data_IF_266459866089
#
_entry.id   IF_266459866089
#
_cell.length_a   1.000
_cell.length_b   1.000
_cell.length_c   1.000
_cell.angle_alpha   90.00
_cell.angle_beta   90.00
_cell.angle_gamma   90.00
#
_symmetry.space_group_name_H-M   'P 1'
#
loop_
_entity.id
_entity.type
_entity.pdbx_description
1 polymer ?
#
# COMPACT_ATOMS: atom_id res chain seq x y z
N UNK A 1 93.75 14.61 -26.85
CA UNK A 1 93.23 14.61 -28.01
C UNK A 1 91.85 13.50 -27.85
N UNK A 2 90.64 14.26 -27.73
CA UNK A 2 89.50 14.07 -27.90
C UNK A 2 88.96 12.59 -28.18
N UNK A 3 87.55 12.18 -27.69
CA UNK A 3 86.19 13.10 -26.97
C UNK A 3 85.42 11.64 -26.53
N UNK A 4 84.82 11.79 -25.47
CA UNK A 4 83.34 11.23 -25.29
C UNK A 4 82.83 10.60 -26.12
N UNK A 5 82.10 9.58 -26.26
CA UNK A 5 80.63 9.11 -26.59
C UNK A 5 79.81 8.43 -25.93
N UNK A 6 79.33 8.79 -25.02
CA UNK A 6 78.04 8.13 -24.34
C UNK A 6 76.71 8.05 -25.18
N UNK A 7 76.68 6.13 -25.18
CA UNK A 7 75.52 5.89 -26.07
C UNK A 7 74.76 5.12 -24.88
N UNK A 8 74.22 4.84 -24.26
CA UNK A 8 73.62 4.11 -23.24
C UNK A 8 72.26 3.92 -23.67
N UNK A 9 71.74 2.89 -24.48
CA UNK A 9 70.36 2.38 -25.56
C UNK A 9 69.34 1.84 -24.48
N UNK A 10 68.22 2.15 -25.13
CA UNK A 10 67.03 2.02 -24.33
C UNK A 10 66.54 0.54 -24.06
N UNK A 11 67.08 -0.29 -23.70
CA UNK A 11 67.05 -1.29 -23.15
C UNK A 11 66.33 -2.13 -21.98
N UNK A 12 66.40 -1.12 -21.19
CA UNK A 12 66.74 -1.54 -19.49
C UNK A 12 65.03 -1.23 -19.04
N UNK A 13 64.27 -0.14 -19.90
CA UNK A 13 62.69 -0.06 -19.20
C UNK A 13 61.61 -0.56 -20.09
N UNK A 14 62.16 -1.68 -20.92
CA UNK A 14 61.07 -2.12 -21.88
C UNK A 14 60.81 -4.03 -20.82
N UNK A 15 61.69 -4.42 -19.87
CA UNK A 15 61.71 -5.45 -19.31
C UNK A 15 60.73 -5.22 -18.21
N UNK A 16 60.96 -3.84 -17.60
CA UNK A 16 60.60 -3.60 -16.40
C UNK A 16 58.87 -3.69 -16.37
N UNK A 17 58.88 -2.89 -17.49
CA UNK A 17 57.19 -2.81 -17.91
C UNK A 17 56.26 -3.78 -18.16
N UNK A 18 56.88 -5.24 -18.89
CA UNK A 18 56.16 -6.65 -18.85
C UNK A 18 56.10 -7.09 -17.83
N UNK A 19 57.07 -6.83 -16.73
CA UNK A 19 57.02 -7.69 -15.82
C UNK A 19 55.65 -7.36 -14.84
N UNK A 20 55.22 -6.27 -14.72
CA UNK A 20 54.35 -5.43 -14.05
C UNK A 20 52.64 -5.83 -14.63
N UNK A 21 52.89 -6.20 -16.53
CA UNK A 21 51.68 -6.41 -16.66
C UNK A 21 51.71 -8.02 -16.15
N UNK A 22 52.61 -8.60 -16.39
CA UNK A 22 52.31 -9.97 -15.75
C UNK A 22 51.65 -10.52 -14.56
N UNK A 23 52.46 -9.68 -13.58
CA UNK A 23 51.75 -9.55 -12.41
C UNK A 23 50.55 -9.09 -11.96
N UNK A 24 50.06 -7.96 -12.60
CA UNK A 24 48.56 -7.15 -12.99
C UNK A 24 47.67 -8.46 -13.17
N UNK A 25 47.98 -8.79 -14.52
CA UNK A 25 47.30 -10.10 -15.30
C UNK A 25 47.28 -11.39 -14.04
N UNK A 26 48.09 -11.47 -13.92
CA UNK A 26 47.94 -12.38 -12.39
C UNK A 26 47.15 -12.67 -11.22
N UNK A 27 46.72 -10.97 -11.20
CA UNK A 27 45.87 -10.34 -9.82
C UNK A 27 44.47 -10.33 -10.65
N UNK A 28 44.10 -9.98 -11.62
CA UNK A 28 43.10 -10.01 -12.07
C UNK A 28 42.56 -11.18 -12.56
N UNK A 29 43.05 -12.11 -12.67
CA UNK A 29 43.06 -13.55 -12.69
C UNK A 29 42.62 -14.35 -11.41
N UNK A 30 43.45 -14.05 -10.50
CA UNK A 30 42.84 -14.58 -8.85
C UNK A 30 41.90 -13.58 -8.80
N UNK A 31 41.44 -12.22 -8.33
CA UNK A 31 40.61 -11.93 -8.65
C UNK A 31 39.33 -12.17 -9.02
N UNK A 32 39.22 -12.83 -10.62
CA UNK A 32 38.02 -12.85 -11.40
C UNK A 32 37.64 -14.75 -10.82
N UNK A 33 38.62 -15.25 -10.17
CA UNK A 33 38.47 -16.80 -9.58
C UNK A 33 38.30 -16.53 -8.26
N UNK A 34 38.61 -16.06 -7.40
CA UNK A 34 38.04 -15.63 -6.05
C UNK A 34 36.33 -15.23 -6.37
N UNK A 35 36.24 -14.39 -7.13
CA UNK A 35 35.08 -13.76 -7.33
C UNK A 35 33.99 -14.71 -7.89
N UNK A 36 34.02 -15.48 -8.36
CA UNK A 36 33.94 -16.38 -9.43
C UNK A 36 33.47 -17.87 -8.22
N UNK A 37 34.12 -18.42 -7.29
CA UNK A 37 34.23 -18.65 -6.45
C UNK A 37 32.99 -18.34 -5.20
N UNK A 38 32.96 -17.20 -4.77
CA UNK A 38 32.36 -16.84 -4.28
C UNK A 38 30.57 -16.30 -4.89
N UNK A 39 30.91 -16.23 -5.63
CA UNK A 39 29.35 -16.18 -6.60
C UNK A 39 28.94 -17.20 -6.90
N UNK A 40 29.42 -18.76 -7.13
CA UNK A 40 29.04 -20.32 -6.97
C UNK A 40 28.73 -20.40 -5.89
N UNK A 41 29.45 -19.92 -4.56
CA UNK A 41 29.11 -20.20 -3.43
C UNK A 41 27.42 -19.66 -2.59
N UNK A 42 27.38 -18.66 -3.05
CA UNK A 42 26.32 -17.66 -2.33
C UNK A 42 25.07 -17.51 -3.27
N UNK A 43 24.10 -18.43 -3.06
CA UNK A 43 23.29 -18.26 -3.78
C UNK A 43 22.39 -16.95 -3.99
N UNK A 44 22.61 -15.89 -2.82
CA UNK A 44 22.20 -14.26 -2.52
C UNK A 44 21.97 -13.86 -3.69
N UNK A 45 21.07 -13.54 -4.53
CA UNK A 45 20.77 -12.78 -5.60
C UNK A 45 20.84 -11.38 -4.46
N UNK A 46 21.84 -10.41 -5.23
CA UNK A 46 21.01 -8.94 -4.22
C UNK A 46 20.45 -8.35 -5.28
N UNK A 47 19.48 -8.09 -5.29
CA UNK A 47 18.85 -7.05 -5.61
C UNK A 47 19.39 -5.11 -5.37
N UNK A 48 19.49 -4.97 -7.10
CA UNK A 48 20.68 -3.55 -6.91
C UNK A 48 18.92 -2.55 -7.17
N UNK A 49 18.65 -3.14 -7.50
CA UNK A 49 17.15 -2.03 -7.83
C UNK A 49 17.11 -1.17 -6.78
N UNK A 50 16.75 0.14 -7.13
CA UNK A 50 16.82 1.54 -6.30
C UNK A 50 15.27 0.75 -5.24
N UNK A 51 14.48 0.28 -6.03
CA UNK A 51 12.86 -0.52 -4.69
C UNK A 51 13.03 -1.46 -4.49
N UNK A 52 13.94 -2.52 -4.93
CA UNK A 52 14.19 -3.79 -4.20
C UNK A 52 13.12 -4.48 -5.39
N UNK A 53 12.54 -4.33 -6.83
CA UNK A 53 11.66 -4.67 -7.46
C UNK A 53 11.96 -6.10 -8.14
N UNK A 54 13.00 -6.88 -7.73
CA UNK A 54 13.34 -8.32 -7.81
C UNK A 54 13.42 -8.93 -6.59
N UNK A 55 13.12 -9.06 -5.24
CA UNK A 55 13.02 -9.41 -4.16
C UNK A 55 11.94 -8.90 -3.37
N UNK A 56 11.69 -10.00 -2.84
CA UNK A 56 10.06 -10.30 -1.66
C UNK A 56 10.07 -8.86 -0.54
N UNK A 57 9.10 -8.68 -0.60
CA UNK A 57 9.09 -7.63 0.18
C UNK A 57 9.19 -8.28 1.92
N UNK A 58 9.93 -7.63 3.03
CA UNK A 58 9.95 -7.22 4.15
C UNK A 58 9.27 -8.60 4.57
N UNK A 59 7.73 -8.39 4.59
CA UNK A 59 6.74 -9.28 5.29
C UNK A 59 6.28 -10.22 4.72
N UNK A 60 6.46 -10.56 3.31
CA UNK A 60 6.66 -11.84 2.69
C UNK A 60 7.42 -12.54 3.12
N UNK A 61 9.07 -12.18 3.43
CA UNK A 61 9.87 -12.78 4.40
C UNK A 61 9.31 -13.19 5.83
N UNK A 62 9.07 -11.94 6.11
CA UNK A 62 8.30 -12.45 7.67
C UNK A 62 7.30 -13.63 7.75
N UNK A 63 6.38 -13.45 6.76
CA UNK A 63 5.51 -14.75 6.58
C UNK A 63 5.86 -15.91 6.30
N UNK A 64 6.81 -16.21 5.19
CA UNK A 64 7.63 -17.34 5.19
C UNK A 64 8.51 -17.78 6.25
N UNK A 65 9.35 -17.10 7.06
CA UNK A 65 9.70 -17.57 8.26
C UNK A 65 9.11 -17.40 9.55
N UNK A 66 7.91 -17.32 9.48
CA UNK A 66 6.63 -17.70 10.17
C UNK A 66 5.84 -19.29 10.04
N UNK A 67 6.27 -19.81 9.04
CA UNK A 67 5.56 -21.12 8.22
C UNK A 67 5.94 -22.17 9.40
N UNK A 68 4.95 -22.73 10.00
CA UNK A 68 4.68 -23.74 11.04
C UNK A 68 4.63 -24.96 10.50
N UNK A 69 4.10 -25.11 8.91
CA UNK A 69 3.98 -26.02 7.74
C UNK A 69 4.54 -26.28 6.52
N UNK A 70 4.74 -27.41 6.28
CA UNK A 70 5.17 -27.18 4.74
C UNK A 70 4.14 -26.73 3.85
N UNK A 71 4.25 -25.71 2.87
CA UNK A 71 3.51 -25.11 2.17
C UNK A 71 3.76 -25.79 0.55
N UNK A 72 3.03 -25.71 -0.48
CA UNK A 72 3.44 -26.20 -1.77
C UNK A 72 2.84 -25.39 -2.80
N UNK A 73 3.44 -24.59 -3.67
CA UNK A 73 2.95 -23.47 -5.11
C UNK A 73 2.90 -24.69 -5.87
N UNK A 74 1.49 -24.70 -6.61
CA UNK A 74 1.55 -25.34 -7.75
C UNK A 74 1.63 -24.58 -8.90
N UNK A 75 2.08 -24.66 -9.91
CA UNK A 75 2.16 -23.57 -10.60
C UNK A 75 1.44 -24.76 -11.91
N UNK A 76 0.26 -24.27 -12.76
CA UNK A 76 -0.14 -25.12 -13.46
C UNK A 76 -0.46 -24.27 -14.97
N UNK A 77 0.74 -24.12 -15.46
CA UNK A 77 1.25 -23.98 -17.02
C UNK A 77 2.20 -24.82 -17.85
N UNK A 78 1.86 -24.78 -19.34
CA UNK A 78 2.91 -25.27 -19.98
C UNK A 78 3.92 -24.83 -20.00
N UNK A 79 5.26 -26.22 -19.98
CA UNK A 79 6.52 -25.90 -20.05
C UNK A 79 7.43 -24.68 -20.37
N UNK A 80 6.92 -23.84 -21.45
CA UNK A 80 7.84 -22.57 -21.87
C UNK A 80 6.73 -21.21 -21.14
N UNK A 81 5.48 -21.21 -20.47
CA UNK A 81 4.92 -19.69 -20.21
C UNK A 81 4.68 -19.29 -19.50
N UNK A 82 5.35 -19.30 -18.72
CA UNK A 82 5.21 -18.49 -17.63
C UNK A 82 7.00 -17.77 -16.94
N UNK A 83 7.75 -17.35 -17.90
CA UNK A 83 8.96 -16.76 -17.17
C UNK A 83 9.37 -15.89 -16.37
N UNK A 84 8.06 -14.63 -16.47
CA UNK A 84 7.60 -13.82 -15.40
C UNK A 84 7.46 -13.91 -14.14
N UNK A 85 6.55 -15.42 -14.24
CA UNK A 85 6.10 -15.65 -12.48
C UNK A 85 7.09 -16.40 -11.58
N UNK A 86 8.45 -17.54 -12.75
CA UNK A 86 9.16 -18.43 -12.28
C UNK A 86 9.96 -17.84 -11.19
N UNK A 87 10.80 -16.67 -11.39
CA UNK A 87 11.61 -16.07 -10.57
C UNK A 87 11.05 -15.68 -9.16
N UNK A 88 9.71 -14.91 -9.44
CA UNK A 88 8.69 -14.89 -7.96
C UNK A 88 8.94 -16.12 -6.89
N UNK A 89 8.36 -17.01 -8.09
CA UNK A 89 7.89 -18.33 -6.90
C UNK A 89 9.53 -19.33 -6.75
N UNK A 90 10.54 -19.21 -7.28
CA UNK A 90 12.10 -19.51 -6.88
C UNK A 90 12.35 -18.49 -5.46
N UNK A 91 12.05 -17.10 -5.57
CA UNK A 91 12.17 -16.37 -4.82
C UNK A 91 11.94 -16.91 -3.27
N UNK A 92 10.11 -17.04 -3.17
CA UNK A 92 9.74 -18.24 -2.45
C UNK A 92 10.29 -19.15 -1.93
N UNK A 93 10.29 -19.87 -2.48
CA UNK A 93 11.53 -21.41 -2.01
C UNK A 93 12.81 -21.08 -1.93
N UNK A 94 13.38 -19.85 -2.62
CA UNK A 94 14.92 -20.02 -1.71
C UNK A 94 14.27 -18.96 -0.28
N UNK A 95 13.40 -18.71 0.31
CA UNK A 95 13.13 -17.24 1.35
C UNK A 95 12.98 -18.23 2.70
N UNK A 96 12.45 -19.76 2.18
CA UNK A 96 11.87 -20.41 3.08
C UNK A 96 11.83 -22.11 2.86
N UNK A 97 12.95 -23.13 3.18
CA UNK A 97 12.58 -24.25 3.28
C UNK A 97 11.52 -25.14 3.62
N UNK A 98 10.49 -24.82 4.51
CA UNK A 98 9.09 -24.78 3.99
C UNK A 98 8.12 -24.75 2.82
N UNK A 99 8.62 -24.15 1.58
CA UNK A 99 8.04 -23.95 0.64
C UNK A 99 8.61 -24.51 -0.70
N UNK A 100 7.82 -25.17 -0.97
CA UNK A 100 8.31 -25.79 -2.50
C UNK A 100 7.08 -25.32 -3.49
N UNK A 101 8.19 -25.62 -4.61
CA UNK A 101 7.58 -25.04 -5.99
C UNK A 101 7.31 -26.13 -7.08
N UNK A 102 5.77 -26.15 -7.06
CA UNK A 102 5.90 -27.44 -8.46
C UNK A 102 5.57 -26.98 -9.70
N UNK A 103 5.78 -27.45 -11.06
CA UNK A 103 5.16 -26.73 -12.01
C UNK A 103 4.32 -28.21 -12.37
N UNK A 104 3.53 -27.60 -12.79
CA UNK A 104 2.21 -29.06 -12.96
C UNK A 104 1.66 -28.59 -14.70
N UNK A 105 2.08 -29.47 -15.63
CA UNK A 105 1.24 -29.65 -17.54
C UNK A 105 -0.05 -29.77 -16.79
N UNK A 106 -1.21 -29.00 -16.79
CA UNK A 106 -2.75 -29.90 -16.65
C UNK A 106 -3.06 -30.38 -17.83
N UNK A 107 -2.31 -30.53 -19.07
CA UNK A 107 -2.63 -31.48 -19.97
C UNK A 107 -1.94 -33.04 -19.77
N UNK A 108 -0.73 -33.04 -19.40
CA UNK A 108 0.04 -34.03 -18.69
C UNK A 108 -0.51 -34.74 -17.75
N UNK A 109 -0.39 -34.30 -16.64
CA UNK A 109 -1.14 -34.26 -15.16
C UNK A 109 -2.94 -34.02 -14.99
N UNK A 110 -3.99 -34.51 -15.93
CA UNK A 110 -5.34 -33.50 -15.38
C UNK A 110 -6.23 -34.11 -14.50
N UNK A 111 -5.60 -35.47 -13.56
CA UNK A 111 -6.29 -35.48 -12.25
C UNK A 111 -5.79 -34.42 -11.53
N UNK A 112 -4.73 -33.86 -11.20
CA UNK A 112 -4.41 -33.10 -10.22
C UNK A 112 -5.13 -31.71 -11.15
N UNK A 113 -5.24 -31.20 -12.20
CA UNK A 113 -5.62 -29.79 -12.45
C UNK A 113 -7.48 -30.11 -12.26
N UNK A 114 -7.93 -31.40 -12.30
CA UNK A 114 -9.45 -31.57 -11.77
C UNK A 114 -9.51 -31.47 -10.19
N UNK A 115 -8.27 -32.31 -9.65
CA UNK A 115 -8.81 -31.91 -7.75
C UNK A 115 -8.71 -30.40 -7.58
N UNK A 116 -7.94 -29.59 -8.25
CA UNK A 116 -7.33 -28.08 -7.76
C UNK A 116 -8.53 -27.44 -8.62
N UNK A 117 -9.64 -28.00 -9.46
CA UNK A 117 -10.89 -27.46 -10.37
C UNK A 117 -10.06 -26.36 -11.60
N UNK A 118 -8.63 -26.12 -11.40
CA UNK A 118 -8.16 -25.55 -12.66
C UNK A 118 -8.96 -25.42 -13.90
N UNK A 119 -9.19 -24.68 -14.66
CA UNK A 119 -10.24 -23.97 -15.98
C UNK A 119 -9.11 -23.59 -16.43
N UNK A 120 -7.75 -22.46 -16.23
CA UNK A 120 -7.20 -21.66 -17.09
C UNK A 120 -5.51 -22.04 -16.78
N UNK A 121 -4.85 -21.75 -17.90
CA UNK A 121 -3.15 -22.09 -17.89
C UNK A 121 -2.82 -20.91 -16.98
N UNK A 122 -1.53 -20.50 -16.30
CA UNK A 122 -0.97 -19.64 -15.92
C UNK A 122 -2.07 -19.13 -14.33
N UNK A 123 -2.41 -20.66 -13.73
CA UNK A 123 -3.05 -20.28 -12.24
C UNK A 123 -2.15 -21.02 -11.42
N UNK A 124 -1.68 -20.08 -10.34
CA UNK A 124 -0.94 -20.60 -9.47
C UNK A 124 -1.82 -20.72 -7.82
N UNK A 125 -1.90 -22.62 -7.80
CA UNK A 125 -2.10 -23.01 -6.50
C UNK A 125 -1.23 -22.81 -5.12
N UNK A 126 -1.59 -22.63 -3.97
CA UNK A 126 -1.14 -22.39 -2.58
C UNK A 126 -1.82 -23.52 -1.45
N UNK A 127 -0.84 -25.08 -1.62
CA UNK A 127 -1.11 -25.88 -0.84
C UNK A 127 -0.88 -26.23 0.46
N UNK A 128 -1.73 -26.51 1.39
CA UNK A 128 -0.53 -26.99 2.68
C UNK A 128 -1.63 -28.18 3.23
N UNK A 129 -1.62 -29.40 3.72
CA UNK A 129 -2.46 -30.42 3.94
C UNK A 129 -3.81 -30.59 2.59
N UNK A 130 -4.60 -30.65 3.41
CA UNK A 130 -5.92 -30.39 2.39
C UNK A 130 -6.61 -29.38 2.45
N UNK A 131 -6.14 -28.14 2.91
CA UNK A 131 -6.37 -26.89 2.23
C UNK A 131 -5.27 -25.94 1.23
N UNK A 132 -6.41 -25.69 0.12
CA UNK A 132 -5.40 -25.17 -1.02
C UNK A 132 -6.39 -23.77 -1.40
N UNK A 133 -5.89 -22.89 -1.60
CA UNK A 133 -6.20 -21.73 -2.90
C UNK A 133 -5.42 -20.99 -3.40
N UNK A 134 -6.46 -21.10 -4.81
CA UNK A 134 -6.21 -20.12 -5.85
C UNK A 134 -5.27 -18.94 -5.76
N UNK A 135 -3.94 -18.42 -6.36
CA UNK A 135 -3.91 -17.54 -5.79
C UNK A 135 -4.29 -16.21 -7.12
N UNK A 136 -4.65 -15.07 -6.94
CA UNK A 136 -4.94 -13.95 -7.93
C UNK A 136 -4.03 -13.36 -8.75
N UNK A 137 -3.62 -14.05 -9.43
CA UNK A 137 -1.94 -13.71 -10.39
C UNK A 137 -1.30 -14.23 -10.32
N UNK A 138 0.00 -14.12 -10.82
CA UNK A 138 1.08 -14.13 -10.73
C UNK A 138 2.07 -13.16 -10.49
N UNK A 139 1.55 -12.52 -9.25
CA UNK A 139 2.00 -11.84 -8.40
C UNK A 139 2.41 -11.57 -7.04
N UNK A 140 3.38 -11.00 -6.67
CA UNK A 140 3.98 -11.47 -4.94
C UNK A 140 2.52 -11.10 -4.10
N UNK A 141 1.39 -10.07 -4.19
CA UNK A 141 0.36 -9.85 -3.68
C UNK A 141 -0.48 -11.11 -3.71
N UNK A 142 -0.66 -11.40 -4.94
CA UNK A 142 -1.64 -12.43 -5.38
C UNK A 142 -0.99 -13.73 -4.18
N UNK A 143 0.13 -14.33 -4.24
CA UNK A 143 0.58 -15.39 -3.75
C UNK A 143 1.07 -15.70 -2.51
N UNK A 144 0.98 -14.41 -2.01
CA UNK A 144 1.38 -14.19 -0.61
C UNK A 144 -0.47 -13.97 -0.17
N UNK A 145 -1.21 -12.98 -0.62
CA UNK A 145 -2.55 -13.51 -0.14
C UNK A 145 -3.53 -14.86 0.21
N UNK A 146 -3.07 -15.98 -0.76
CA UNK A 146 -3.30 -17.04 -0.95
C UNK A 146 -2.63 -17.59 0.10
N UNK A 147 -1.68 -17.78 0.25
CA UNK A 147 -0.67 -18.47 1.55
C UNK A 147 -1.73 -17.93 2.55
N UNK A 148 -1.76 -16.78 2.88
CA UNK A 148 -2.25 -16.15 4.22
C UNK A 148 -3.62 -16.89 4.85
N UNK A 149 -4.63 -16.64 3.10
CA UNK A 149 -5.88 -16.90 3.51
C UNK A 149 -5.74 -18.43 3.79
N UNK A 150 -4.97 -19.47 3.38
CA UNK A 150 -4.76 -20.63 3.63
C UNK A 150 -4.40 -20.82 4.95
N UNK A 151 -3.27 -20.16 5.60
CA UNK A 151 -3.15 -20.20 6.90
C UNK A 151 -3.91 -19.17 7.71
N UNK A 152 -4.81 -18.40 7.97
CA UNK A 152 -6.01 -17.64 8.74
C UNK A 152 -7.38 -18.09 9.01
N UNK A 153 -7.22 -18.66 7.49
CA UNK A 153 -8.78 -18.28 7.11
C UNK A 153 -9.52 -17.19 6.37
N UNK A 154 -10.74 -17.21 6.26
CA UNK A 154 -11.74 -15.93 5.78
C UNK A 154 -12.45 -15.34 6.61
N UNK A 155 -11.87 -14.17 6.65
CA UNK A 155 -12.55 -13.36 7.76
C UNK A 155 -13.96 -12.80 7.09
N UNK A 156 -15.05 -12.64 8.23
CA UNK A 156 -16.36 -11.55 7.52
C UNK A 156 -16.10 -10.61 7.51
N UNK A 157 -16.78 -9.58 6.64
CA UNK A 157 -16.73 -8.26 6.82
C UNK A 157 -18.30 -7.46 6.89
N UNK A 158 -19.17 -7.48 7.79
CA UNK A 158 -20.50 -6.94 7.19
C UNK A 158 -20.74 -5.30 7.23
N UNK A 159 -21.20 -4.76 6.02
CA UNK A 159 -21.46 -3.83 5.51
C UNK A 159 -22.84 -3.48 6.25
N UNK A 160 -23.26 -2.28 7.15
CA UNK A 160 -24.87 -2.46 7.32
C UNK A 160 -25.97 -1.88 6.59
N UNK A 161 -26.74 -2.24 6.51
CA UNK A 161 -28.18 -2.12 5.45
C UNK A 161 -29.18 -1.60 6.00
N UNK A 162 -30.05 -0.41 5.74
CA UNK A 162 -31.33 -0.15 5.95
C UNK A 162 -31.30 1.27 6.42
N UNK A 163 -30.78 2.30 6.06
CA UNK A 163 -30.95 3.32 6.80
C UNK A 163 -30.24 4.59 5.32
N UNK A 164 -30.24 3.57 3.93
CA UNK A 164 -29.50 3.92 3.00
C UNK A 164 -28.00 4.32 2.77
N UNK A 165 -27.42 3.45 3.21
CA UNK A 165 -26.21 3.23 2.59
C UNK A 165 -25.72 2.84 1.43
N UNK A 166 -24.09 2.67 1.59
CA UNK A 166 -24.14 2.37 0.38
C UNK A 166 -24.15 1.15 -0.26
N UNK A 167 -24.42 0.89 -1.21
CA UNK A 167 -25.10 -0.44 -1.81
C UNK A 167 -23.92 -1.08 -2.33
N UNK A 168 -23.49 -2.42 -2.07
CA UNK A 168 -21.84 -3.47 -2.45
C UNK A 168 -22.55 -3.53 -3.56
N UNK A 169 -23.76 -4.04 -4.31
CA UNK A 169 -23.80 -4.69 -5.59
C UNK A 169 -24.20 -3.18 -6.85
N UNK A 170 -24.34 -2.11 -5.94
CA UNK A 170 -24.44 -1.49 -7.11
C UNK A 170 -22.91 -0.88 -8.06
N UNK A 171 -23.58 -0.53 -9.23
CA UNK A 171 -21.56 -0.17 -10.44
C UNK A 171 -22.07 1.05 -10.57
N UNK A 172 -23.04 1.96 -10.08
CA UNK A 172 -22.97 3.38 -10.45
C UNK A 172 -21.95 4.13 -9.63
N UNK A 173 -21.40 4.91 -10.35
CA UNK A 173 -20.55 6.02 -9.38
C UNK A 173 -20.61 6.01 -8.08
N UNK A 174 -21.88 6.09 -7.42
CA UNK A 174 -22.13 6.21 -6.14
C UNK A 174 -21.67 4.81 -5.27
N UNK A 175 -21.64 3.70 -6.09
CA UNK A 175 -21.75 2.45 -5.24
C UNK A 175 -20.33 2.05 -4.76
N UNK A 176 -20.76 0.34 -4.52
CA UNK A 176 -19.30 -0.04 -3.67
C UNK A 176 -19.57 -1.65 -4.11
N UNK A 177 -20.15 -1.62 -5.42
CA UNK A 177 -19.30 -3.14 -5.84
C UNK A 177 -17.73 -3.38 -6.48
N UNK A 178 -17.16 -2.19 -6.43
CA UNK A 178 -15.45 -1.94 -6.50
C UNK A 178 -14.58 -2.83 -5.08
N UNK A 179 -15.22 -1.90 -4.18
CA UNK A 179 -14.88 -2.30 -2.92
C UNK A 179 -14.88 -3.51 -2.53
N UNK A 180 -16.32 -4.04 -2.50
CA UNK A 180 -16.92 -5.42 -2.36
C UNK A 180 -15.26 -6.60 -2.91
N UNK A 181 -15.16 -6.29 -4.84
CA UNK A 181 -14.37 -6.65 -5.29
C UNK A 181 -12.81 -6.93 -4.62
N UNK A 182 -13.05 -5.65 -4.17
CA UNK A 182 -11.26 -5.40 -4.16
C UNK A 182 -11.18 -6.12 -2.71
N UNK A 183 -11.84 -6.10 -1.64
CA UNK A 183 -11.78 -7.47 -0.22
C UNK A 183 -12.09 -8.42 -0.68
N UNK A 184 -12.59 -9.13 -1.46
CA UNK A 184 -13.01 -10.23 -1.82
C UNK A 184 -11.40 -11.25 -2.44
N UNK A 185 -11.08 -9.99 -3.02
CA UNK A 185 -9.47 -10.37 -3.58
C UNK A 185 -8.81 -10.49 -2.69
N UNK A 186 -8.88 -9.82 -1.01
CA UNK A 186 -8.58 -9.82 -0.35
C UNK A 186 -8.73 -11.49 0.50
N UNK A 187 -8.53 -11.57 1.89
CA UNK A 187 -8.95 -12.64 2.56
C UNK A 187 -10.47 -12.64 2.97
N UNK A 188 -11.44 -11.08 2.51
CA UNK A 188 -12.15 -11.02 3.06
C UNK A 188 -13.48 -11.65 2.72
N UNK A 189 -14.80 -12.68 3.58
CA UNK A 189 -16.18 -12.27 3.07
C UNK A 189 -16.78 -11.06 3.09
N UNK A 190 -17.31 -10.15 2.10
CA UNK A 190 -18.17 -9.60 2.39
C UNK A 190 -19.52 -9.99 2.33
N UNK A 191 -20.33 -9.11 3.51
CA UNK A 191 -21.85 -9.35 3.20
C UNK A 191 -22.55 -8.54 3.79
N UNK A 192 -23.97 -7.58 3.41
CA UNK A 192 -24.52 -7.40 4.17
C UNK A 192 -25.33 -7.56 5.67
N UNK A 193 -25.64 -6.50 6.57
CA UNK A 193 -26.09 -6.70 7.62
C UNK A 193 -27.19 -5.94 7.77
N UNK A 194 -28.35 -6.29 8.02
CA UNK A 194 -29.77 -5.88 7.72
C UNK A 194 -30.26 -5.86 9.86
N UNK A 195 -29.43 -5.22 10.58
CA UNK A 195 -29.52 -4.71 11.54
C UNK A 195 -30.47 -4.53 12.35
N UNK A 196 -31.75 -3.17 11.85
CA UNK A 196 -32.90 -3.25 12.21
C UNK A 196 -33.72 -4.16 11.82
N UNK A 197 -33.82 -5.59 11.55
CA UNK A 197 -34.37 -7.22 11.40
C UNK A 197 -33.81 -8.20 12.38
N UNK A 198 -32.50 -7.90 12.84
CA UNK A 198 -31.74 -9.03 13.89
C UNK A 198 -31.32 -8.32 15.00
N UNK A 199 -31.54 -6.57 15.47
CA UNK A 199 -30.51 -5.97 16.29
C UNK A 199 -29.54 -6.78 16.97
N UNK A 200 -28.68 -7.72 16.16
CA UNK A 200 -27.41 -8.33 16.64
C UNK A 200 -26.49 -8.35 15.74
N UNK A 201 -25.45 -8.30 16.11
CA UNK A 201 -23.92 -8.77 15.38
C UNK A 201 -23.79 -10.20 14.81
N UNK A 202 -23.25 -10.24 14.11
CA UNK A 202 -23.42 -11.86 13.88
C UNK A 202 -21.74 -12.27 14.72
N UNK A 203 -21.66 -13.58 15.56
CA UNK A 203 -20.49 -13.85 15.85
C UNK A 203 -19.30 -13.87 15.58
N UNK A 204 -19.56 -14.32 13.82
CA UNK A 204 -18.73 -14.36 12.66
C UNK A 204 -17.80 -13.13 12.43
N UNK A 205 -19.04 -11.98 12.34
CA UNK A 205 -18.35 -10.69 12.09
C UNK A 205 -16.73 -10.23 12.07
N UNK A 206 -15.78 -9.93 11.79
CA UNK A 206 -14.62 -9.42 12.11
C UNK A 206 -14.40 -7.71 12.26
N UNK A 207 -15.23 -7.59 11.51
CA UNK A 207 -15.35 -5.69 11.47
C UNK A 207 -16.86 -5.49 10.40
N UNK A 208 -17.50 -4.58 11.22
CA UNK A 208 -19.09 -3.94 10.75
C UNK A 208 -18.57 -2.55 9.77
N UNK A 209 -19.24 -2.44 8.96
CA UNK A 209 -18.49 -0.76 8.59
C UNK A 209 -20.34 -0.40 7.81
N UNK A 210 -20.22 0.96 8.56
CA UNK A 210 -21.03 2.18 8.42
C UNK A 210 -20.81 3.16 7.48
N UNK A 211 -21.43 2.70 6.19
CA UNK A 211 -21.02 3.53 5.12
C UNK A 211 -21.88 4.06 4.56
N UNK A 212 -21.96 5.79 5.24
CA UNK A 212 -22.82 6.24 4.29
C UNK A 212 -24.25 6.78 4.36
N UNK A 213 -24.76 6.81 5.91
CA UNK A 213 -26.32 6.40 6.01
C UNK A 213 -26.66 7.71 5.75
N UNK A 214 -27.74 7.66 5.22
CA UNK A 214 -28.87 9.10 5.24
C UNK A 214 -29.79 9.02 5.90
N UNK A 215 -29.90 8.36 6.78
CA UNK A 215 -30.86 8.67 8.13
C UNK A 215 -30.53 7.70 9.36
N UNK A 216 -30.58 8.52 10.54
CA UNK A 216 -30.19 8.22 11.93
C UNK A 216 -30.51 6.58 12.32
N UNK A 217 -29.53 5.83 13.09
CA UNK A 217 -30.12 4.69 13.37
C UNK A 217 -30.83 5.07 14.59
N UNK A 218 -31.21 3.60 15.37
CA UNK A 218 -32.38 3.47 15.99
C UNK A 218 -31.39 3.77 17.42
N UNK A 219 -31.88 3.90 18.46
CA UNK A 219 -31.21 4.09 20.16
C UNK A 219 -30.80 2.41 20.12
N UNK A 220 -31.92 1.62 19.79
CA UNK A 220 -31.39 0.08 20.40
C UNK A 220 -30.12 -0.46 19.55
N UNK A 221 -30.36 -0.21 17.84
CA UNK A 221 -29.40 -0.30 16.63
C UNK A 221 -27.83 -0.12 17.36
N UNK A 222 -27.85 1.20 17.65
CA UNK A 222 -26.47 1.94 18.14
C UNK A 222 -25.80 1.17 19.54
N UNK A 223 -26.63 0.88 20.67
CA UNK A 223 -26.67 0.43 21.48
C UNK A 223 -26.30 -0.99 21.24
N UNK A 224 -26.57 -1.92 20.01
CA UNK A 224 -25.82 -3.02 19.72
C UNK A 224 -24.66 -2.65 19.26
N UNK A 225 -24.25 -1.84 18.28
CA UNK A 225 -22.79 -1.67 17.94
C UNK A 225 -22.09 -0.85 19.23
N UNK A 226 -22.57 -0.40 20.18
CA UNK A 226 -21.76 0.09 21.03
C UNK A 226 -21.38 -1.08 21.66
N UNK A 227 -22.11 -2.18 22.00
CA UNK A 227 -21.69 -3.33 23.01
C UNK A 227 -20.68 -4.51 21.88
N UNK A 228 -20.97 -3.73 20.74
CA UNK A 228 -20.19 -4.90 19.70
C UNK A 228 -18.61 -4.59 20.00
N UNK A 229 -18.60 -3.12 19.74
CA UNK A 229 -17.57 -2.73 19.91
C UNK A 229 -16.54 -2.67 21.60
N UNK A 230 -17.47 -2.74 22.44
CA UNK A 230 -17.21 -2.46 23.69
C UNK A 230 -16.65 -4.04 24.34
N UNK A 231 -17.23 -5.11 23.57
CA UNK A 231 -16.97 -6.28 23.39
C UNK A 231 -15.42 -6.86 22.90
N UNK A 232 -14.87 -6.09 22.22
CA UNK A 232 -13.55 -6.25 21.52
C UNK A 232 -13.55 -6.18 19.70
N UNK A 233 -15.23 -6.01 19.55
CA UNK A 233 -15.56 -5.71 18.06
C UNK A 233 -14.89 -4.57 17.32
N UNK A 234 -15.07 -4.70 15.75
CA UNK A 234 -14.12 -3.41 15.05
C UNK A 234 -15.19 -3.11 14.37
N UNK A 235 -15.04 -1.91 14.52
CA UNK A 235 -15.85 -0.95 13.51
C UNK A 235 -15.74 0.54 12.51
N UNK A 236 -15.94 0.48 11.40
CA UNK A 236 -15.85 1.85 10.96
C UNK A 236 -17.40 2.60 10.60
N UNK A 237 -16.52 3.69 10.59
CA UNK A 237 -17.97 4.97 10.61
C UNK A 237 -17.63 5.89 9.72
N UNK A 238 -18.60 6.11 7.86
CA UNK A 238 -18.00 6.69 7.10
C UNK A 238 -19.17 7.73 7.07
N UNK A 239 -18.89 8.77 7.75
CA UNK A 239 -20.21 9.35 8.15
C UNK A 239 -20.43 10.93 6.73
N UNK A 240 -21.15 10.97 6.01
CA UNK A 240 -21.36 12.08 4.80
C UNK A 240 -21.75 13.11 5.27
N UNK A 241 -21.37 14.78 5.07
CA UNK A 241 -21.82 15.63 5.24
C UNK A 241 -23.10 15.92 5.31
N UNK A 242 -24.04 16.72 6.05
CA UNK A 242 -25.26 17.57 5.30
C UNK A 242 -26.35 16.72 6.07
N UNK A 243 -26.02 15.47 6.41
CA UNK A 243 -27.12 14.28 7.15
C UNK A 243 -27.23 14.60 8.63
N UNK A 244 -28.25 14.82 9.60
CA UNK A 244 -28.57 14.16 10.84
C UNK A 244 -28.74 12.93 11.38
N UNK A 245 -27.37 12.22 12.16
CA UNK A 245 -27.05 11.72 12.83
C UNK A 245 -26.93 11.55 14.29
N UNK A 246 -27.92 12.59 15.17
CA UNK A 246 -27.42 12.30 16.56
C UNK A 246 -27.18 10.91 17.19
N UNK A 247 -27.38 9.93 17.32
CA UNK A 247 -27.65 8.55 17.57
C UNK A 247 -25.72 8.00 17.54
N UNK A 248 -25.51 7.97 16.49
CA UNK A 248 -24.41 7.73 15.95
C UNK A 248 -23.26 8.89 16.19
N UNK A 249 -23.30 10.26 16.34
CA UNK A 249 -22.63 11.31 16.71
C UNK A 249 -22.79 11.13 18.37
N UNK A 250 -23.58 10.73 19.24
CA UNK A 250 -23.84 10.74 20.40
C UNK A 250 -22.56 9.40 20.83
N UNK A 251 -22.49 8.13 19.56
CA UNK A 251 -22.09 7.00 20.26
C UNK A 251 -20.33 7.64 20.10
N UNK A 252 -20.30 8.63 18.72
CA UNK A 252 -18.54 8.65 18.31
C UNK A 252 -18.17 9.55 20.04
N UNK A 253 -19.00 10.92 20.19
CA UNK A 253 -18.69 11.69 21.73
C UNK A 253 -18.66 10.63 22.72
N UNK A 254 -18.58 9.86 22.97
CA UNK A 254 -18.77 8.74 24.21
C UNK A 254 -17.18 8.51 23.90
N UNK A 255 -16.56 8.21 22.55
CA UNK A 255 -15.40 7.60 22.62
C UNK A 255 -14.82 8.84 22.28
N UNK A 256 -14.69 9.80 22.89
CA UNK A 256 -14.11 11.04 22.33
C UNK A 256 -14.06 11.54 21.73
N UNK A 257 -14.40 11.14 20.25
CA UNK A 257 -14.48 11.56 19.08
C UNK A 257 -15.62 12.39 18.65
N UNK A 258 -15.66 13.05 18.18
CA UNK A 258 -17.20 14.50 18.02
C UNK A 258 -17.11 14.44 16.88
N UNK A 259 -18.02 14.47 16.02
CA UNK A 259 -18.37 14.39 14.28
C UNK A 259 -19.20 15.85 13.94
N UNK A 260 -18.55 16.76 13.66
CA UNK A 260 -18.70 17.86 13.54
C UNK A 260 -19.77 18.27 12.04
N UNK A 261 -20.50 18.82 12.78
CA UNK A 261 -21.74 19.41 11.37
C UNK A 261 -21.39 20.59 10.64
N UNK A 262 -20.15 19.84 9.73
CA UNK A 262 -19.66 21.17 8.83
C UNK A 262 -19.64 20.33 7.45
N UNK A 263 -19.42 21.05 6.11
CA UNK A 263 -18.43 20.74 4.88
C UNK A 263 -17.45 21.35 5.38
N UNK A 264 -16.32 20.18 4.87
CA UNK A 264 -14.91 21.02 5.05
C UNK A 264 -14.45 21.67 3.53
N UNK A 265 -14.04 22.75 3.55
CA UNK A 265 -13.51 23.17 2.16
C UNK A 265 -12.06 23.63 2.43
N UNK A 266 -11.29 23.03 1.10
CA UNK A 266 -9.78 23.41 0.95
C UNK A 266 -9.51 23.97 -0.46
N UNK A 267 -9.28 25.50 0.20
CA UNK A 267 -9.44 26.20 -1.19
C UNK A 267 -7.68 26.69 -1.34
N UNK A 268 -6.87 25.30 -1.18
CA UNK A 268 -5.49 25.34 -1.29
C UNK A 268 -5.03 25.86 -2.85
N UNK A 269 -4.57 26.62 -3.63
CA UNK A 269 -4.35 26.50 -4.92
C UNK A 269 -3.27 25.51 -5.23
N UNK A 270 -2.54 25.19 -4.70
CA UNK A 270 -2.00 23.75 -4.99
C UNK A 270 -2.34 22.45 -5.81
N UNK A 271 -3.68 22.42 -4.71
CA UNK A 271 -4.45 20.98 -4.91
C UNK A 271 -5.45 21.11 -6.33
N UNK A 272 -5.91 22.75 -6.27
CA UNK A 272 -6.51 23.03 -7.46
C UNK A 272 -6.15 22.88 -8.65
N UNK A 273 -4.53 23.17 -9.22
CA UNK A 273 -3.85 22.64 -10.39
C UNK A 273 -3.89 21.40 -10.56
N UNK A 274 -4.25 20.37 -9.50
CA UNK A 274 -4.35 18.74 -9.93
C UNK A 274 -5.93 18.53 -10.47
N UNK A 275 -6.70 19.85 -10.50
CA UNK A 275 -7.98 19.77 -10.96
C UNK A 275 -8.85 19.21 -9.71
N UNK A 276 -9.00 19.22 -8.34
CA UNK A 276 -9.95 19.07 -7.51
C UNK A 276 -10.59 20.26 -7.34
N UNK A 277 -11.21 20.19 -6.89
CA UNK A 277 -12.85 21.17 -6.43
C UNK A 277 -12.60 21.36 -4.67
N UNK A 278 -12.67 22.92 -4.27
CA UNK A 278 -12.93 22.94 -2.86
C UNK A 278 -13.33 21.77 -1.92
N UNK A 279 -14.58 21.29 -2.79
CA UNK A 279 -15.33 20.24 -1.58
C UNK A 279 -14.71 19.18 -1.94
N UNK A 280 -13.51 18.92 -1.92
CA UNK A 280 -12.57 17.68 -2.36
C UNK A 280 -11.20 18.17 -1.99
N UNK A 281 -10.85 18.04 -0.39
CA UNK A 281 -9.50 18.37 -0.04
C UNK A 281 -8.70 17.36 -0.21
N UNK A 282 -7.46 17.59 -0.73
CA UNK A 282 -6.13 16.80 -1.59
C UNK A 282 -5.31 16.47 -0.12
N UNK A 283 -5.50 15.91 0.86
CA UNK A 283 -4.41 15.24 2.01
C UNK A 283 -3.24 15.07 1.59
N UNK A 284 -2.39 15.63 2.69
CA UNK A 284 -1.17 14.93 2.35
C UNK A 284 -0.57 15.16 3.94
N UNK A 285 -1.32 15.57 4.71
CA UNK A 285 -0.87 15.69 6.15
C UNK A 285 -1.18 14.46 6.77
N UNK A 286 -0.40 13.34 7.41
CA UNK A 286 -0.74 12.36 8.06
C UNK A 286 -0.52 12.37 9.45
N UNK A 287 -0.91 11.67 10.48
CA UNK A 287 -0.70 11.20 11.52
C UNK A 287 0.50 9.84 11.70
N UNK A 288 0.76 9.66 13.19
CA UNK A 288 1.83 8.47 13.31
C UNK A 288 1.14 6.70 13.24
N UNK A 289 -0.12 7.15 13.11
CA UNK A 289 -0.64 5.42 12.93
C UNK A 289 -0.25 4.44 11.60
N UNK A 290 0.04 3.27 12.16
CA UNK A 290 0.48 2.13 10.80
C UNK A 290 -0.92 2.02 9.37
N UNK A 291 -1.75 2.99 9.65
CA UNK A 291 -2.64 3.10 8.41
C UNK A 291 -1.78 4.30 7.52
N UNK A 292 -1.56 5.15 7.96
CA UNK A 292 -1.36 6.16 7.27
C UNK A 292 0.47 6.45 6.97
N UNK A 293 1.05 5.81 7.75
CA UNK A 293 2.65 5.77 7.56
C UNK A 293 3.07 5.33 6.04
N UNK A 294 2.69 4.23 6.01
CA UNK A 294 2.96 4.30 4.37
C UNK A 294 2.60 5.20 3.44
N UNK A 295 1.32 6.00 3.50
CA UNK A 295 1.05 7.36 2.78
C UNK A 295 1.42 8.52 2.83
N UNK A 296 2.96 8.60 3.58
CA UNK A 296 3.10 9.85 3.66
C UNK A 296 4.13 10.47 2.29
N UNK A 297 4.14 9.75 1.15
CA UNK A 297 4.37 10.33 0.05
C UNK A 297 2.87 10.23 -1.34
N UNK A 298 1.75 9.89 -0.47
CA UNK A 298 1.11 9.08 -1.71
C UNK A 298 -0.25 10.06 -0.83
N UNK A 299 -0.90 10.92 -1.63
CA UNK A 299 -1.89 12.12 -1.14
C UNK A 299 -3.09 11.24 -1.32
N UNK A 300 -4.21 11.95 -0.49
CA UNK A 300 -5.41 10.94 -0.42
C UNK A 300 -6.87 12.23 -0.88
N UNK A 301 -7.77 11.20 -1.47
CA UNK A 301 -8.91 12.66 -1.88
C UNK A 301 -10.06 12.13 -0.97
N UNK A 302 -10.90 13.61 -0.23
CA UNK A 302 -11.50 13.31 0.62
C UNK A 302 -12.94 13.97 0.34
N UNK A 303 -13.73 13.40 -0.94
CA UNK A 303 -14.85 14.54 -1.33
C UNK A 303 -16.01 14.44 -0.43
N UNK A 304 -16.38 15.84 -0.49
CA UNK A 304 -17.73 16.20 0.50
C UNK A 304 -17.42 15.72 1.71
N UNK A 305 -16.76 16.11 2.12
CA UNK A 305 -16.05 15.34 3.70
C UNK A 305 -16.57 16.28 5.05
N UNK A 306 -17.15 15.82 6.21
CA UNK A 306 -17.14 16.36 7.72
C UNK A 306 -16.03 16.50 7.92
N UNK A 307 -15.70 17.17 9.12
CA UNK A 307 -14.75 16.95 10.07
C UNK A 307 -15.10 16.64 11.52
N UNK A 308 -13.56 16.19 12.04
CA UNK A 308 -13.97 15.73 13.66
C UNK A 308 -13.54 16.51 14.73
N UNK A 309 -13.34 16.61 15.83
CA UNK A 309 -13.00 16.96 16.82
C UNK A 309 -12.76 16.09 18.00
N UNK A 310 -11.69 15.70 18.48
CA UNK A 310 -10.83 15.11 19.57
C UNK A 310 -10.80 15.53 20.50
N UNK A 311 -11.57 14.89 21.43
CA UNK A 311 -11.84 15.73 22.85
C UNK A 311 -10.13 16.02 23.60
N UNK A 312 -9.91 17.00 23.87
CA UNK A 312 -8.54 16.68 24.57
C UNK A 312 -8.41 16.27 26.17
N UNK A 313 -9.67 15.70 26.45
CA UNK A 313 -9.29 15.76 28.08
C UNK A 313 -9.17 14.06 28.29
N UNK A 314 -8.43 13.21 28.54
CA UNK A 314 -8.15 11.96 28.54
C UNK A 314 -9.46 10.85 29.35
N UNK A 315 -10.20 10.32 28.32
CA UNK A 315 -11.02 9.64 28.54
C UNK A 315 -10.52 8.07 29.05
N UNK A 316 -11.00 7.50 30.54
CA UNK A 316 -10.32 6.37 30.86
C UNK A 316 -10.74 4.90 29.58
N UNK A 317 -9.73 4.29 29.56
CA UNK A 317 -9.98 3.31 28.46
C UNK A 317 -9.90 3.70 27.05
N UNK A 318 -10.01 5.02 26.67
CA UNK A 318 -10.02 5.15 25.34
C UNK A 318 -8.79 6.12 25.18
N UNK A 319 -8.30 5.59 23.48
CA UNK A 319 -7.38 6.45 23.15
C UNK A 319 -7.68 6.31 21.47
N UNK A 320 -7.61 8.16 21.00
CA UNK A 320 -7.57 8.11 19.74
C UNK A 320 -6.39 9.06 19.10
N UNK A 321 -6.69 9.33 17.84
CA UNK A 321 -5.20 10.05 17.35
C UNK A 321 -5.99 10.28 15.96
N UNK A 322 -5.92 11.19 14.93
CA UNK A 322 -6.03 12.16 14.14
C UNK A 322 -4.93 11.25 13.20
N UNK A 323 -5.91 10.80 11.61
CA UNK A 323 -4.93 10.29 10.99
C UNK A 323 -4.60 10.98 9.55
N UNK A 324 -5.65 11.87 9.51
CA UNK A 324 -5.81 12.89 8.37
C UNK A 324 -6.14 14.12 8.49
N UNK A 325 -4.98 15.20 8.49
CA UNK A 325 -5.43 16.79 8.08
C UNK A 325 -5.28 17.33 7.35
N UNK A 326 -6.39 17.97 7.20
CA UNK A 326 -6.48 19.24 5.85
C UNK A 326 -5.30 20.10 5.94
N UNK A 327 -5.39 20.94 5.31
CA UNK A 327 -4.47 22.33 5.00
C UNK A 327 -4.74 23.68 5.74
N UNK A 328 -3.72 24.48 6.75
CA UNK A 328 -4.07 24.82 7.24
C UNK A 328 -5.06 26.50 6.84
N UNK A 329 -5.19 26.48 5.08
CA UNK A 329 -6.48 26.99 4.75
C UNK A 329 -7.90 26.72 4.49
N UNK A 330 -7.57 25.70 5.02
CA UNK A 330 -9.19 24.93 4.83
C UNK A 330 -10.04 25.56 6.19
N UNK A 331 -11.15 25.44 5.84
CA UNK A 331 -12.03 25.71 6.99
C UNK A 331 -13.43 24.52 6.52
N UNK A 332 -14.03 24.46 7.48
CA UNK A 332 -15.55 24.17 7.85
C UNK A 332 -16.55 24.91 7.81
N UNK A 333 -17.14 24.71 6.84
CA UNK A 333 -18.29 25.30 6.72
C UNK A 333 -19.70 25.20 7.50
N UNK A 334 -20.18 25.33 8.85
CA UNK A 334 -20.94 25.29 9.90
C UNK A 334 -22.24 25.32 9.76
N UNK A 335 -22.78 23.99 9.77
CA UNK A 335 -24.27 23.92 9.27
C UNK A 335 -24.50 23.76 8.33
N UNK A 336 -23.93 23.23 7.41
CA UNK A 336 -24.26 22.45 5.90
C UNK A 336 -25.50 21.57 5.83
N UNK A 337 -25.87 21.89 4.92
CA UNK A 337 -27.08 20.95 4.35
C UNK A 337 -26.92 21.24 2.30
N UNK A 338 -27.71 19.99 1.68
CA UNK A 338 -27.96 19.75 0.67
C UNK A 338 -28.16 20.69 -0.35
N UNK A 339 -28.63 22.01 -0.08
CA UNK A 339 -29.51 23.06 -0.35
C UNK A 339 -28.55 24.30 -0.29
N UNK A 340 -27.72 24.27 0.39
CA UNK A 340 -26.68 25.37 0.27
C UNK A 340 -26.55 26.03 -0.99
N UNK A 341 -26.45 26.67 -1.63
CA UNK A 341 -25.66 27.51 -2.82
C UNK A 341 -24.36 27.80 -3.26
N UNK A 342 -24.28 28.34 -2.11
CA UNK A 342 -22.62 29.12 -1.68
C UNK A 342 -22.00 28.72 -0.72
N UNK A 343 -20.82 27.84 -0.94
CA UNK A 343 -19.92 27.75 0.11
C UNK A 343 -19.13 28.37 0.02
N UNK A 344 -18.91 29.48 1.67
CA UNK A 344 -17.54 30.27 1.59
C UNK A 344 -17.82 30.53 3.09
N UNK A 345 -16.89 31.11 3.81
CA UNK A 345 -16.23 30.98 4.56
C UNK A 345 -16.59 32.49 5.37
N UNK A 346 -17.21 31.96 6.60
CA UNK A 346 -18.03 32.90 7.65
C UNK A 346 -17.52 33.04 9.07
N UNK A 347 -16.47 34.43 8.92
CA UNK A 347 -15.32 34.42 10.34
C UNK A 347 -16.67 34.26 11.74
N UNK A 348 -16.15 33.36 12.70
CA UNK A 348 -16.81 33.70 13.79
C UNK A 348 -18.00 32.53 13.88
N UNK A 349 -18.54 31.92 12.96
CA UNK A 349 -19.55 30.86 12.42
C UNK A 349 -19.07 29.39 11.84
N UNK A 350 -18.03 29.07 11.10
CA UNK A 350 -17.23 28.40 10.16
C UNK A 350 -16.04 28.19 11.20
N UNK A 351 -15.66 27.13 10.91
CA UNK A 351 -14.40 26.32 11.46
C UNK A 351 -12.97 26.81 10.91
N UNK A 352 -12.11 26.94 11.33
CA UNK A 352 -10.93 26.97 11.13
C UNK A 352 -9.60 26.09 10.68
N UNK A 353 -9.22 25.70 9.89
CA UNK A 353 -8.55 24.58 9.83
C UNK A 353 -7.45 24.36 10.21
N UNK A 354 -6.06 23.88 10.55
CA UNK A 354 -6.22 22.56 10.01
C UNK A 354 -7.48 21.64 10.71
N UNK A 355 -7.79 20.85 9.83
CA UNK A 355 -9.16 20.29 10.34
C UNK A 355 -8.72 18.85 10.26
N UNK A 356 -9.41 17.43 11.29
CA UNK A 356 -9.73 16.35 11.27
C UNK A 356 -10.42 15.84 10.00
N UNK A 357 -10.32 15.15 9.40
CA UNK A 357 -11.44 14.49 8.32
C UNK A 357 -11.14 12.47 8.78
N UNK A 358 -10.11 12.06 9.18
CA UNK A 358 -10.76 10.71 9.45
C UNK A 358 -9.80 10.79 11.36
N UNK A 359 -10.28 9.50 12.02
CA UNK A 359 -9.95 9.44 13.40
C UNK A 359 -9.54 7.90 13.36
N UNK A 360 -8.84 7.26 14.44
CA UNK A 360 -8.85 5.91 14.69
C UNK A 360 -8.83 5.87 16.11
N UNK A 361 -9.14 4.61 17.18
CA UNK A 361 -9.61 4.79 18.50
C UNK A 361 -9.54 3.58 18.72
N UNK A 362 -9.14 2.91 20.13
CA UNK A 362 -9.32 1.92 20.48
C UNK A 362 -9.89 2.46 21.83
N UNK A 363 -10.48 0.97 22.30
CA UNK A 363 -11.69 0.75 23.48
C UNK A 363 -10.81 0.19 24.14
N UNK A 364 -10.45 -0.03 25.83
CA UNK A 364 -10.06 -0.99 26.34
C UNK A 364 -11.83 -1.53 27.28
N UNK A 365 -11.56 -3.05 26.90
CA UNK A 365 -12.87 -3.43 26.95
C UNK A 365 -12.93 -3.14 29.26
N UNK A 366 -14.53 -2.75 29.00
CA UNK A 366 -15.19 -2.12 30.20
C UNK A 366 -14.96 -3.64 31.34
N UNK A 367 -14.31 -3.96 31.83
CA UNK A 367 -14.80 -5.06 32.97
C UNK A 367 -13.96 -6.08 33.25
N UNK A 368 -12.59 -6.02 33.75
CA UNK A 368 -12.11 -7.58 34.26
C UNK A 368 -11.31 -7.71 33.17
N UNK A 369 -10.15 -7.64 33.42
CA UNK A 369 -9.01 -8.20 33.15
C UNK A 369 -8.71 -9.05 31.43
N UNK A 370 -9.28 -9.82 30.86
CA UNK A 370 -9.24 -10.53 30.00
C UNK A 370 -10.41 -10.18 28.42
N UNK A 371 -10.72 -9.45 28.38
CA UNK A 371 -11.19 -8.28 26.85
C UNK A 371 -10.37 -8.27 25.83
N UNK A 372 -10.56 -8.57 24.78
CA UNK A 372 -9.38 -8.04 23.66
C UNK A 372 -10.58 -6.45 23.85
N UNK A 373 -9.44 -5.53 23.22
CA UNK A 373 -9.48 -4.16 23.41
C UNK A 373 -10.02 -4.13 22.16
N UNK A 374 -11.60 -2.90 22.17
CA UNK A 374 -12.27 -2.71 20.62
C UNK A 374 -11.14 -1.83 19.93
N UNK A 375 -11.85 -1.53 18.52
CA UNK A 375 -11.50 -0.75 17.57
C UNK A 375 -12.07 0.27 17.07
N UNK A 376 -12.13 1.04 16.65
CA UNK A 376 -12.88 1.98 15.63
C UNK A 376 -12.03 2.77 14.47
N UNK A 377 -12.66 3.32 13.20
CA UNK A 377 -12.22 4.29 13.04
C UNK A 377 -13.85 5.12 12.41
N UNK A 378 -13.21 6.84 12.60
CA UNK A 378 -14.47 7.39 11.77
C UNK A 378 -14.13 8.05 10.75
N UNK A 379 -14.09 8.24 9.63
CA UNK A 379 -13.84 8.45 8.27
C UNK A 379 -15.21 9.77 7.72
N UNK A 380 -14.83 11.06 7.66
CA UNK A 380 -15.97 11.92 7.43
C UNK A 380 -16.16 11.52 5.80
N UNK A 381 -16.13 11.18 5.30
CA UNK A 381 -16.62 11.04 3.90
C UNK A 381 -16.78 9.11 3.60
N UNK A 382 -18.03 8.56 3.10
CA UNK A 382 -18.10 7.48 2.28
C UNK A 382 -17.48 7.60 0.54
N UNK A 383 -17.62 8.64 0.54
CA UNK A 383 -17.07 8.86 -1.17
C UNK A 383 -15.70 8.36 -1.27
N UNK A 384 -14.97 8.42 -0.59
CA UNK A 384 -13.61 8.12 -0.29
C UNK A 384 -13.58 6.52 -0.84
N UNK A 385 -14.10 5.87 -0.60
CA UNK A 385 -14.01 4.38 -1.27
C UNK A 385 -15.24 4.05 -2.25
N UNK A 386 -16.25 5.31 -2.49
CA UNK A 386 -17.13 4.98 -3.74
C UNK A 386 -16.34 4.26 -4.86
N UNK A 387 -16.96 4.05 -5.87
CA UNK A 387 -16.39 3.56 -7.54
C UNK A 387 -15.54 4.90 -8.20
N UNK A 388 -16.83 5.74 -8.07
CA UNK A 388 -15.70 7.37 -9.20
C UNK A 388 -14.55 7.27 -8.16
N UNK A 389 -14.33 6.87 -6.90
CA UNK A 389 -13.08 7.48 -6.10
C UNK A 389 -11.84 6.68 -5.70
N UNK A 390 -12.37 5.60 -5.69
CA UNK A 390 -12.11 4.36 -5.92
C UNK A 390 -10.74 4.23 -6.44
N UNK A 391 -10.44 4.11 -8.06
CA UNK A 391 -9.77 4.60 -8.61
C UNK A 391 -8.57 5.49 -8.51
N UNK A 392 -8.60 6.38 -7.43
CA UNK A 392 -7.44 7.29 -7.25
C UNK A 392 -6.78 6.35 -6.05
N UNK A 393 -5.26 6.06 -6.40
CA UNK A 393 -4.72 5.07 -5.65
C UNK A 393 -4.56 5.27 -3.96
N UNK A 394 -4.57 6.67 -3.58
CA UNK A 394 -4.15 6.80 -2.19
C UNK A 394 -5.40 6.49 -1.54
N UNK A 395 -6.67 6.66 -2.68
CA UNK A 395 -7.90 6.22 -1.71
C UNK A 395 -8.24 5.11 -1.43
N UNK A 396 -7.74 4.12 -2.60
CA UNK A 396 -7.94 2.76 -2.60
C UNK A 396 -6.71 2.12 -1.64
N UNK A 397 -5.82 2.83 -1.29
CA UNK A 397 -4.87 2.92 -0.39
C UNK A 397 -4.87 3.05 1.19
N UNK A 398 -5.20 3.61 1.51
CA UNK A 398 -6.04 3.90 3.00
C UNK A 398 -7.21 3.41 2.84
N UNK A 399 -8.26 3.50 2.51
CA UNK A 399 -9.62 2.35 2.76
C UNK A 399 -8.87 0.98 2.94
N UNK A 400 -8.00 0.28 2.22
CA UNK A 400 -7.61 -1.20 2.74
C UNK A 400 -6.65 -1.39 3.66
N UNK A 401 -6.12 0.28 4.21
CA UNK A 401 -5.06 -0.07 5.22
C UNK A 401 -6.03 0.19 6.38
N UNK A 402 -6.77 0.85 6.39
CA UNK A 402 -7.61 0.90 7.33
C UNK A 402 -9.03 -0.09 7.95
N UNK A 403 -9.15 -1.17 6.73
CA UNK A 403 -9.44 -2.69 6.97
C UNK A 403 -9.00 -3.26 7.66
N UNK A 404 -7.41 -3.60 7.30
CA UNK A 404 -6.16 -4.13 7.80
C UNK A 404 -6.19 -4.01 9.17
N UNK A 405 -5.77 -2.60 9.78
CA UNK A 405 -5.52 -2.37 10.69
C UNK A 405 -7.13 -3.02 11.66
N UNK A 406 -8.15 -2.43 11.53
CA UNK A 406 -9.38 -3.02 12.18
C UNK A 406 -9.42 -4.31 11.85
N UNK A 407 -9.10 -5.30 10.91
CA UNK A 407 -9.07 -6.76 11.30
C UNK A 407 -7.65 -6.88 11.87
N UNK A 408 -6.99 -6.45 12.40
CA UNK A 408 -5.91 -7.08 13.16
C UNK A 408 -4.88 -7.77 12.03
N UNK A 409 -4.61 -7.22 10.77
CA UNK A 409 -3.73 -7.67 10.15
C UNK A 409 -2.48 -6.44 9.77
N UNK A 410 -2.26 -5.68 10.63
CA UNK A 410 -0.93 -5.13 10.39
C UNK A 410 0.30 -5.46 9.59
N UNK A 411 0.76 -7.31 9.52
CA UNK A 411 1.47 -7.47 8.73
C UNK A 411 0.97 -7.67 7.18
N UNK A 412 -0.60 -7.28 6.62
CA UNK A 412 -0.71 -7.35 5.53
C UNK A 412 -0.81 -5.67 4.73
N UNK A 413 -0.66 -4.87 5.31
CA UNK A 413 -1.35 -3.45 5.23
C UNK A 413 0.03 -3.25 4.14
N UNK A 414 1.18 -3.84 4.04
CA UNK A 414 2.60 -4.01 3.08
C UNK A 414 2.88 -4.77 2.43
N UNK A 415 2.32 -5.47 1.82
CA UNK A 415 2.45 -6.96 0.86
C UNK A 415 1.71 -6.43 -0.67
N UNK A 416 1.46 -5.15 -0.58
CA UNK A 416 1.01 -4.34 -1.90
C UNK A 416 2.02 -4.11 -2.79
N UNK A 417 1.24 -4.38 -4.07
CA UNK A 417 2.92 -4.13 -5.56
C UNK A 417 3.07 -2.90 -5.18
N UNK A 418 4.59 -3.07 -5.16
CA UNK A 418 5.48 -1.35 -5.38
C UNK A 418 5.09 -0.92 -6.37
N UNK A 419 4.48 0.19 -6.65
CA UNK A 419 4.22 0.66 -7.73
C UNK A 419 5.34 1.02 -8.81
N UNK A 420 5.42 1.06 -9.81
CA UNK A 420 6.49 1.38 -10.64
C UNK A 420 6.83 2.58 -10.54
N UNK A 421 8.20 3.13 -9.87
CA UNK A 421 8.61 4.19 -9.70
C UNK A 421 8.71 4.34 -10.71
N UNK A 422 8.08 5.52 -11.50
CA UNK A 422 8.24 5.92 -12.67
C UNK A 422 9.28 7.32 -12.45
N UNK A 423 10.88 6.95 -12.08
CA UNK A 423 11.68 8.09 -12.21
C UNK A 423 11.51 9.09 -12.97
N UNK A 424 10.74 9.97 -12.80
CA UNK A 424 10.87 11.98 -13.38
C UNK A 424 11.56 12.32 -13.42
N UNK A 425 12.74 11.96 -14.24
CA UNK A 425 14.02 13.11 -14.55
C UNK A 425 13.06 14.34 -14.18
N UNK A 426 13.01 14.97 -12.79
CA UNK A 426 12.47 16.17 -12.34
C UNK A 426 14.13 17.08 -12.92
N UNK A 427 14.00 17.65 -13.89
CA UNK A 427 15.30 18.54 -14.41
C UNK A 427 14.94 20.07 -14.55
N UNK A 428 15.45 20.78 -13.71
CA UNK A 428 15.11 22.43 -13.71
C UNK A 428 15.50 22.46 -15.61
N UNK A 429 15.08 23.60 -16.00
CA UNK A 429 15.45 24.48 -16.82
C UNK A 429 16.62 24.34 -17.23
N UNK A 430 17.63 25.01 -15.95
CA UNK A 430 19.27 24.72 -16.17
C UNK A 430 19.67 23.81 -16.02
N UNK A 431 19.55 22.84 -15.45
CA UNK A 431 19.55 21.00 -15.71
C UNK A 431 19.67 20.63 -16.85
N UNK A 432 18.23 20.47 -18.29
CA UNK A 432 18.06 20.28 -19.36
C UNK A 432 19.22 21.28 -19.93
N UNK A 433 19.63 22.73 -20.12
CA UNK A 433 20.69 23.37 -20.73
C UNK A 433 21.85 22.79 -20.35
N UNK A 434 22.39 22.34 -19.49
CA UNK A 434 23.58 21.41 -18.76
C UNK A 434 23.55 20.28 -19.96
N UNK A 435 22.98 19.87 -19.72
CA UNK A 435 23.04 18.32 -20.73
C UNK A 435 23.19 18.60 -21.81
N UNK A 436 22.33 19.13 -22.44
CA UNK A 436 22.13 19.84 -24.01
C UNK A 436 23.41 20.31 -23.87
N UNK A 437 23.78 21.10 -23.81
CA UNK A 437 25.09 21.53 -24.42
C UNK A 437 26.17 20.68 -23.72
N UNK A 438 26.79 20.18 -22.90
CA UNK A 438 27.63 18.65 -22.45
C UNK A 438 27.58 18.00 -23.78
N UNK A 439 26.20 17.70 -24.21
CA UNK A 439 25.70 16.66 -24.80
C UNK A 439 26.17 16.91 -26.39
N UNK A 440 25.90 18.31 -26.94
CA UNK A 440 25.91 18.68 -28.37
C UNK A 440 27.38 19.58 -28.47
N UNK A 441 28.24 20.06 -27.44
CA UNK A 441 29.51 20.74 -27.47
C UNK A 441 30.96 19.81 -27.03
N UNK A 442 30.43 19.73 -25.56
CA UNK A 442 31.23 18.84 -24.61
C UNK A 442 32.35 17.59 -25.16
N UNK A 443 30.79 16.71 -25.80
CA UNK A 443 31.77 15.21 -25.98
C UNK A 443 32.42 15.19 -27.54
N UNK A 444 31.86 16.28 -28.68
CA UNK A 444 32.70 16.36 -29.61
C UNK A 444 34.05 16.91 -29.42
N UNK A 445 33.92 18.13 -28.63
CA UNK A 445 35.29 18.67 -28.04
C UNK A 445 35.99 17.76 -27.44
N UNK A 446 35.83 16.69 -26.58
CA UNK A 446 36.59 15.99 -26.12
C UNK A 446 36.76 14.73 -27.05
N UNK A 447 36.33 14.56 -28.28
CA UNK A 447 36.69 13.91 -29.26
C UNK A 447 38.09 14.57 -29.81
N UNK A 448 37.40 16.13 -30.16
CA UNK A 448 38.59 16.55 -31.00
C UNK A 448 39.51 16.64 -30.41
N UNK A 449 39.74 16.81 -28.93
CA UNK A 449 41.26 17.61 -27.91
C UNK A 449 41.78 15.83 -27.76
N UNK A 450 41.12 14.62 -27.51
CA UNK A 450 41.19 13.36 -27.55
C UNK A 450 42.30 12.93 -29.12
N UNK A 451 42.18 12.80 -30.04
CA UNK A 451 42.34 13.23 -31.20
C UNK A 451 43.67 14.14 -31.33
N UNK A 452 43.67 15.75 -30.84
CA UNK A 452 44.55 16.30 -30.99
C UNK A 452 45.53 15.97 -30.13
N UNK A 453 45.58 15.41 -28.90
CA UNK A 453 46.43 15.12 -27.87
C UNK A 453 46.93 14.16 -28.62
N UNK A 454 46.90 12.84 -29.34
CA UNK A 454 46.98 11.57 -29.78
C UNK A 454 48.22 12.27 -31.08
N UNK A 455 47.39 12.79 -32.09
CA UNK A 455 48.26 13.58 -33.12
C UNK A 455 49.66 14.04 -32.85
N UNK A 456 49.51 15.16 -31.44
CA UNK A 456 51.19 16.16 -30.38
C UNK A 456 51.84 14.73 -30.45
N UNK A 457 51.50 13.69 -30.23
CA UNK A 457 51.88 12.57 -29.38
C UNK A 457 52.91 12.05 -30.27
N UNK A 458 52.20 11.64 -31.65
CA UNK A 458 52.56 11.14 -32.78
C UNK A 458 53.45 11.86 -33.30
N UNK A 459 53.76 13.65 -33.43
CA UNK A 459 54.35 14.16 -34.66
C UNK A 459 55.42 14.10 -33.58
#
# INVERSE_FOLDING_TARGET
MDEKNNVTGPRTRKVLAGANFAVYTLVVIAIAALANWFVNRNDKIWDLTPNKSYSLSPQTIKLLRGLDRDVTLYVFDRKQGMREGHDLLDNYASASHRVAVRYVDPDREPGLAKQFAIRTYGTIVVAAGDRHFEAQGATEEGVSNALIHMLKGQKTIYFIQGHSERDLESTDRAGYDRVKKQLENEIYQVKTLLLMQKMEIPVDCSLLVVAGPKHDYLPQEVDAIRKYVADGGRAMFMLDPGVDLPNLSKLLADWNVTAQHDLVVDANPVAQLFGTSPTMPLIVKYGSSPIVEPLARTATLFPFTRSFAVGKEYKAGVTDESLCETSAESFGVADYNSKMQTVSYHPGKDIKGPLTVAVSGNLTGGGGEKKADGRFIALGTSLLAANVYLGFQGNRDLFLNMINWLSAEEDLISIRPKPPDAQRLNLNAQQMDRIFYLSLIGLPLLIVAAGTIVWWQRR
#
